data_IF_400728894600
#
_entry.id   IF_400728894600
#
_cell.length_a   1.000
_cell.length_b   1.000
_cell.length_c   1.000
_cell.angle_alpha   90.00
_cell.angle_beta   90.00
_cell.angle_gamma   90.00
#
_symmetry.space_group_name_H-M   'P 1'
#
loop_
_entity.id
_entity.type
_entity.pdbx_description
1 polymer ?
#
# COMPACT_ATOMS: atom_id res chain seq x y z
N UNK A 1 3.25 34.82 -23.95
CA UNK A 1 4.05 34.23 -22.93
C UNK A 1 3.79 32.42 -22.59
N UNK A 2 3.91 31.91 -23.56
CA UNK A 2 3.98 30.02 -23.91
C UNK A 2 4.89 30.08 -22.55
N UNK A 3 4.50 29.19 -21.20
CA UNK A 3 5.05 28.66 -20.63
C UNK A 3 5.30 27.12 -20.99
N UNK A 4 6.44 27.06 -21.35
CA UNK A 4 6.85 25.58 -21.41
C UNK A 4 6.64 24.63 -20.23
N UNK A 5 5.74 23.50 -20.55
CA UNK A 5 5.15 22.67 -19.51
C UNK A 5 6.60 22.10 -19.25
N UNK A 6 7.00 21.99 -18.05
CA UNK A 6 8.35 21.03 -17.94
C UNK A 6 8.07 19.85 -17.76
N UNK A 7 9.07 19.13 -18.39
CA UNK A 7 8.95 17.31 -18.29
C UNK A 7 8.81 17.10 -17.32
N UNK A 8 7.28 15.90 -17.18
CA UNK A 8 7.08 15.13 -16.23
C UNK A 8 7.99 14.71 -15.39
N UNK A 9 8.17 14.76 -13.79
CA UNK A 9 9.66 13.94 -13.40
C UNK A 9 9.81 12.77 -13.50
N UNK A 10 10.93 12.22 -13.94
CA UNK A 10 10.78 10.73 -13.41
C UNK A 10 10.42 9.88 -11.86
N UNK A 11 9.06 9.21 -12.70
CA UNK A 11 8.61 8.24 -11.67
C UNK A 11 9.57 7.97 -10.46
N UNK A 12 9.69 8.60 -9.14
CA UNK A 12 10.46 8.54 -8.11
C UNK A 12 10.44 6.76 -7.71
N UNK A 13 11.52 6.00 -8.01
CA UNK A 13 11.68 4.65 -8.38
C UNK A 13 11.16 3.84 -6.46
N UNK A 14 11.42 4.86 -5.56
CA UNK A 14 10.56 4.42 -4.16
C UNK A 14 9.41 4.18 -4.15
N UNK A 15 8.57 5.85 -4.40
CA UNK A 15 7.13 6.10 -4.53
C UNK A 15 6.98 4.73 -5.73
N UNK A 16 7.87 4.52 -6.48
CA UNK A 16 6.79 3.23 -7.53
C UNK A 16 6.52 1.68 -6.72
N UNK A 17 7.76 1.55 -5.81
CA UNK A 17 7.85 0.39 -5.24
C UNK A 17 7.51 0.42 -4.24
N UNK A 18 6.90 1.07 -3.49
CA UNK A 18 5.78 1.21 -2.27
C UNK A 18 5.08 0.93 -2.82
N UNK A 19 4.37 1.87 -3.61
CA UNK A 19 2.80 1.78 -4.12
C UNK A 19 2.52 0.54 -5.11
N UNK A 20 3.54 -0.20 -5.41
CA UNK A 20 3.44 -1.75 -6.11
C UNK A 20 3.37 -2.69 -4.89
N UNK A 21 4.00 -2.65 -3.88
CA UNK A 21 3.99 -3.15 -2.95
C UNK A 21 3.09 -3.10 -1.87
N UNK A 22 1.90 -2.22 -1.39
CA UNK A 22 0.94 -1.77 -1.05
C UNK A 22 0.07 -2.52 -1.67
N UNK A 23 -0.21 -2.44 -3.25
CA UNK A 23 -0.77 -3.10 -4.29
C UNK A 23 -0.99 -4.77 -4.23
N UNK A 24 0.06 -5.12 -3.98
CA UNK A 24 0.05 -6.86 -3.96
C UNK A 24 0.23 -7.48 -2.19
N UNK A 25 0.17 -6.65 -1.22
CA UNK A 25 0.50 -6.67 0.05
C UNK A 25 -1.66 -6.71 0.31
N UNK A 26 -2.26 -5.83 -0.08
CA UNK A 26 -3.79 -5.79 0.19
C UNK A 26 -4.25 -6.45 -0.60
N UNK A 27 -3.95 -7.37 -1.63
CA UNK A 27 -4.69 -8.52 -1.93
C UNK A 27 -4.71 -9.77 -0.80
N UNK A 28 -3.60 -9.90 -0.16
CA UNK A 28 -3.74 -11.12 0.88
C UNK A 28 -4.23 -10.72 1.59
N UNK A 29 -5.54 -9.48 1.87
CA UNK A 29 -6.30 -8.72 3.02
C UNK A 29 -7.06 -9.49 3.62
N UNK A 30 -7.39 -9.79 4.66
CA UNK A 30 -8.73 -10.74 5.39
C UNK A 30 -9.75 -10.32 5.18
N UNK A 31 -10.29 -10.27 5.41
CA UNK A 31 -12.07 -10.10 5.41
C UNK A 31 -12.90 -11.22 6.55
N UNK A 32 -13.77 -10.53 7.18
CA UNK A 32 -14.55 -10.84 8.02
C UNK A 32 -15.76 -11.06 7.70
N UNK A 33 -15.89 -12.37 7.35
CA UNK A 33 -17.65 -12.57 6.58
C UNK A 33 -18.60 -12.67 8.39
N UNK A 34 -19.91 -11.83 7.71
CA UNK A 34 -20.52 -12.08 8.77
C UNK A 34 -21.92 -11.99 8.26
N UNK A 35 -23.64 -11.92 9.16
CA UNK A 35 -24.36 -12.69 8.10
C UNK A 35 -24.83 -11.29 7.62
N UNK A 36 -24.22 -10.15 7.75
CA UNK A 36 -24.20 -8.46 6.86
C UNK A 36 -23.27 -8.07 5.96
N UNK A 37 -22.28 -9.44 5.42
CA UNK A 37 -21.82 -9.22 4.52
C UNK A 37 -20.10 -9.27 4.93
N UNK A 38 -19.35 -9.29 3.77
CA UNK A 38 -17.74 -9.34 3.89
C UNK A 38 -17.09 -7.92 4.17
N UNK A 39 -16.65 -7.47 5.57
CA UNK A 39 -15.56 -6.59 5.82
C UNK A 39 -14.05 -6.95 6.00
N UNK A 40 -13.94 -5.80 5.57
CA UNK A 40 -12.08 -5.72 5.03
C UNK A 40 -11.47 -5.38 6.37
N UNK A 41 -10.58 -5.99 6.71
CA UNK A 41 -9.92 -6.09 8.06
C UNK A 41 -8.43 -5.08 8.12
N UNK A 42 -8.12 -4.35 8.47
CA UNK A 42 -6.88 -3.88 8.68
C UNK A 42 -5.58 -4.66 8.27
N UNK A 43 -4.71 -4.01 7.42
CA UNK A 43 -3.44 -4.54 7.36
C UNK A 43 -3.02 -5.02 8.19
N UNK A 44 -2.09 -6.41 8.57
CA UNK A 44 -1.13 -6.97 9.67
C UNK A 44 0.27 -6.88 8.81
N UNK A 45 1.09 -6.36 10.28
CA UNK A 45 2.29 -6.94 9.62
C UNK A 45 3.16 -8.16 9.32
N UNK A 46 2.37 -9.13 9.54
CA UNK A 46 2.66 -10.49 9.17
C UNK A 46 2.61 -10.67 7.62
N UNK A 47 0.68 -10.07 6.95
CA UNK A 47 1.14 -9.93 5.59
C UNK A 47 2.47 -9.49 4.95
N UNK A 48 2.34 -8.23 5.30
CA UNK A 48 3.77 -7.26 4.39
C UNK A 48 4.88 -8.07 4.98
N UNK A 49 5.00 -8.95 6.29
CA UNK A 49 6.45 -9.73 6.02
C UNK A 49 6.21 -10.96 5.59
N UNK A 50 5.24 -11.74 4.68
CA UNK A 50 5.01 -12.79 3.88
C UNK A 50 5.33 -11.98 2.80
N UNK A 51 5.13 -11.03 2.08
CA UNK A 51 5.59 -10.33 1.34
C UNK A 51 7.01 -10.24 1.14
N UNK A 52 7.47 -9.10 1.82
CA UNK A 52 8.53 -8.97 1.65
C UNK A 52 9.84 -10.03 2.06
N UNK A 53 9.48 -11.21 2.62
CA UNK A 53 10.25 -12.47 2.65
C UNK A 53 10.73 -12.52 1.55
N UNK A 54 9.56 -12.86 0.22
CA UNK A 54 9.54 -13.57 -1.27
C UNK A 54 10.14 -12.71 -2.02
N UNK A 55 9.88 -11.05 -1.64
CA UNK A 55 10.88 -9.63 -2.92
C UNK A 55 11.36 -8.87 -1.59
N UNK A 56 12.73 -9.00 -1.63
CA UNK A 56 13.69 -8.23 -0.82
C UNK A 56 13.44 -6.88 -0.79
N UNK A 57 13.19 -5.99 0.16
CA UNK A 57 13.19 -4.33 -0.18
C UNK A 57 14.41 -3.71 -0.23
N UNK A 58 14.33 -2.42 -1.01
CA UNK A 58 15.28 -1.17 -1.21
C UNK A 58 15.41 -0.50 0.16
N UNK A 59 14.47 -0.69 0.90
CA UNK A 59 13.85 0.07 2.50
C UNK A 59 14.50 -0.51 3.55
N UNK A 60 14.51 0.47 4.90
CA UNK A 60 14.32 -0.43 6.37
C UNK A 60 12.96 -0.60 6.46
N UNK A 61 12.71 -1.98 6.66
CA UNK A 61 11.11 -2.58 7.77
C UNK A 61 10.19 -1.52 7.97
N UNK A 62 10.60 -0.74 8.94
CA UNK A 62 10.17 0.02 9.47
C UNK A 62 9.22 1.49 8.91
N UNK A 63 9.96 1.79 7.89
CA UNK A 63 9.42 2.92 6.99
C UNK A 63 9.00 1.89 6.38
N UNK A 64 8.63 0.78 5.60
CA UNK A 64 7.83 0.45 4.84
C UNK A 64 6.53 0.05 5.55
N UNK A 65 6.68 -0.55 6.61
CA UNK A 65 5.46 -0.79 7.44
C UNK A 65 4.94 0.34 7.28
N UNK A 66 5.36 1.69 8.03
CA UNK A 66 4.73 2.81 8.32
C UNK A 66 4.07 3.53 7.04
N UNK A 67 4.60 3.61 5.99
CA UNK A 67 3.39 3.65 4.82
C UNK A 67 2.63 2.84 4.11
N UNK A 68 2.50 1.13 4.65
CA UNK A 68 1.97 0.26 4.53
C UNK A 68 0.43 0.58 5.19
N UNK A 69 1.04 1.01 6.46
CA UNK A 69 -0.66 0.79 7.14
C UNK A 69 -0.97 2.54 7.24
N UNK A 70 0.13 3.12 6.53
CA UNK A 70 -0.55 4.62 6.53
C UNK A 70 -2.27 5.03 5.24
N UNK A 71 -1.47 3.82 3.70
CA UNK A 71 -2.16 3.76 2.78
C UNK A 71 -2.95 2.66 3.45
N UNK A 72 -3.05 2.13 3.79
CA UNK A 72 -4.44 0.62 4.37
C UNK A 72 -5.46 1.98 4.92
N UNK A 73 -5.00 3.17 6.02
CA UNK A 73 -5.99 3.51 6.79
C UNK A 73 -6.61 4.28 5.41
N UNK A 74 -6.20 5.05 4.68
CA UNK A 74 -6.60 6.00 3.88
C UNK A 74 -7.47 5.06 2.88
N UNK A 75 -7.21 3.64 2.32
CA UNK A 75 -8.44 2.79 1.76
C UNK A 75 -9.16 2.41 2.67
N UNK A 76 -9.16 2.55 3.66
CA UNK A 76 -10.65 1.56 4.80
C UNK A 76 -10.85 3.05 4.98
N UNK A 77 -10.58 4.17 5.25
CA UNK A 77 -11.42 5.19 5.28
C UNK A 77 -12.14 5.39 3.82
N UNK A 78 -11.73 5.47 2.66
CA UNK A 78 -12.56 5.60 1.63
C UNK A 78 -13.86 4.26 1.36
N UNK A 79 -13.65 3.46 2.29
CA UNK A 79 -14.66 2.85 2.29
C UNK A 79 -15.97 2.76 3.08
N UNK A 80 -16.03 3.41 4.28
CA UNK A 80 -16.90 4.39 5.08
C UNK A 80 -17.80 5.40 4.56
N UNK A 81 -17.27 5.60 3.68
CA UNK A 81 -18.92 7.34 3.34
C UNK A 81 -19.31 6.19 1.89
#
# INVERSE_FOLDING_TARGET
>A
MGFELPDEPANDPITAYLLNTFRNVARGRRFLSTMAGAFPLPLSAREISDWLDSHPAPLPRDEIDAVMFALDAVCLDDNDD
#
